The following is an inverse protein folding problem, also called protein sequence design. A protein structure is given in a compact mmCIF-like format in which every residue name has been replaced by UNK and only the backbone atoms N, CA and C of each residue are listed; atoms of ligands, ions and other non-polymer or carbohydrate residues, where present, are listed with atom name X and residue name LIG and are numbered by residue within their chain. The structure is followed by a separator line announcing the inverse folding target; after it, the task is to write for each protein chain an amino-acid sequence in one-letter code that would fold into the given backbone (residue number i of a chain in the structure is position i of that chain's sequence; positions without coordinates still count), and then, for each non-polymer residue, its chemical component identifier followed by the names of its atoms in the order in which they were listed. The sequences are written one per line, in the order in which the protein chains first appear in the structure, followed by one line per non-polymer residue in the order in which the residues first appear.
data_IF_362184188575
#
_entry.id   IF_362184188575
#
_cell.length_a   1.000
_cell.length_b   1.000
_cell.length_c   1.000
_cell.angle_alpha   90.00
_cell.angle_beta   90.00
_cell.angle_gamma   90.00
#
_symmetry.space_group_name_H-M   'P 1'
#
loop_
_entity.id
_entity.type
_entity.pdbx_description
1 polymer ?
#
# COMPACT_ATOMS: atom_id res chain seq x y z
N UNK A 1 -20.43 -11.35 16.57
CA UNK A 1 -20.68 -10.26 17.10
C UNK A 1 -19.56 -9.51 17.56
N UNK A 2 -19.20 -9.00 16.58
CA UNK A 2 -17.88 -7.94 16.57
C UNK A 2 -18.09 -6.43 17.54
N UNK A 3 -17.32 -6.26 18.34
CA UNK A 3 -17.38 -5.27 19.76
C UNK A 3 -16.84 -4.27 18.56
N UNK A 4 -17.38 -3.21 18.45
CA UNK A 4 -16.78 -1.82 17.96
C UNK A 4 -16.09 -1.41 19.38
N UNK A 5 -15.47 -1.01 19.42
CA UNK A 5 -14.48 0.00 20.64
C UNK A 5 -14.27 1.13 20.27
N UNK A 6 -15.47 2.21 20.49
CA UNK A 6 -15.39 3.36 20.09
C UNK A 6 -14.60 4.65 21.23
N UNK A 7 -13.27 4.69 20.86
CA UNK A 7 -12.07 5.37 21.24
C UNK A 7 -12.94 7.17 21.31
N UNK A 8 -13.97 7.42 23.05
CA UNK A 8 -14.05 8.75 22.49
C UNK A 8 -12.50 9.65 22.50
N UNK A 9 -12.07 10.45 21.96
CA UNK A 9 -10.92 11.46 22.22
C UNK A 9 -11.63 12.36 22.63
N UNK A 10 -11.81 12.47 24.73
CA UNK A 10 -11.76 13.36 24.63
C UNK A 10 -10.81 14.70 24.81
N UNK A 11 -11.06 15.76 23.96
CA UNK A 11 -10.49 16.65 23.72
C UNK A 11 -10.52 17.88 25.09
N UNK A 12 -9.54 17.78 26.30
CA UNK A 12 -9.59 18.87 26.83
C UNK A 12 -8.98 19.92 26.78
N UNK A 13 -9.94 20.95 26.12
CA UNK A 13 -9.76 22.66 26.41
C UNK A 13 -9.38 23.01 27.38
N UNK A 14 -8.33 23.10 27.59
CA UNK A 14 -8.13 23.98 29.38
C UNK A 14 -8.85 24.88 29.33
N UNK A 15 -8.95 25.81 30.51
CA UNK A 15 -9.50 27.38 30.48
C UNK A 15 -8.35 27.50 30.83
N UNK A 16 -7.64 28.47 29.80
CA UNK A 16 -6.79 29.26 30.19
C UNK A 16 -7.34 30.82 31.47
N UNK A 17 -7.49 30.50 32.48
CA UNK A 17 -8.36 31.77 33.34
C UNK A 17 -7.96 31.91 34.81
N UNK A 18 -6.52 32.00 34.41
CA UNK A 18 -5.92 32.59 36.03
C UNK A 18 -4.55 33.67 35.11
N UNK A 19 -5.30 34.41 35.35
CA UNK A 19 -4.51 35.67 35.07
C UNK A 19 -3.93 36.26 36.30
N UNK A 20 -2.30 36.20 36.68
CA UNK A 20 -1.54 37.03 37.27
C UNK A 20 -0.79 38.49 37.02
N UNK A 21 -0.70 39.55 37.86
CA UNK A 21 -0.48 40.61 37.30
C UNK A 21 1.04 40.33 37.96
N UNK A 22 2.28 40.68 37.32
CA UNK A 22 3.67 40.39 37.41
C UNK A 22 4.14 42.10 37.86
N UNK A 23 4.61 42.75 38.83
CA UNK A 23 5.07 43.98 39.09
C UNK A 23 6.13 44.14 38.59
N UNK A 24 6.13 45.40 38.06
CA UNK A 24 7.67 45.58 37.57
C UNK A 24 9.31 45.14 38.23
N UNK A 25 9.80 43.99 37.92
CA UNK A 25 10.91 43.85 38.04
C UNK A 25 10.86 42.22 39.16
N UNK A 26 9.24 41.86 38.91
CA UNK A 26 9.08 40.27 39.19
C UNK A 26 9.19 39.60 38.17
N UNK A 27 9.44 38.33 39.20
CA UNK A 27 9.24 37.31 38.07
C UNK A 27 8.04 36.05 37.90
N UNK A 28 7.35 35.72 37.04
CA UNK A 28 6.28 34.61 37.28
C UNK A 28 6.61 33.39 36.06
N UNK A 29 5.97 32.09 36.76
CA UNK A 29 5.84 30.73 36.29
C UNK A 29 4.97 30.43 35.61
N UNK A 30 4.70 30.14 34.31
CA UNK A 30 3.66 29.00 33.82
C UNK A 30 3.83 27.95 33.86
N UNK A 31 3.48 27.25 34.36
CA UNK A 31 3.04 25.74 34.33
C UNK A 31 2.38 25.48 32.39
N UNK A 32 3.19 24.26 32.31
CA UNK A 32 2.72 24.22 30.91
C UNK A 32 2.68 22.64 30.82
N UNK A 33 1.42 21.74 30.81
CA UNK A 33 0.92 20.63 30.56
C UNK A 33 0.89 20.28 28.73
N UNK A 34 1.72 19.19 28.70
CA UNK A 34 1.73 18.74 27.07
C UNK A 34 1.09 16.65 27.39
N UNK A 35 0.00 16.72 26.31
CA UNK A 35 0.06 15.08 26.41
C UNK A 35 0.62 14.75 24.72
N UNK A 36 0.91 13.79 25.21
CA UNK A 36 1.56 12.96 23.63
C UNK A 36 0.70 12.33 23.03
N UNK A 37 -0.06 12.45 22.16
CA UNK A 37 -1.11 11.34 21.68
C UNK A 37 -0.38 9.99 20.80
N UNK A 38 -0.46 8.97 21.35
CA UNK A 38 -0.35 7.75 20.04
C UNK A 38 -1.10 8.08 18.84
N UNK A 39 0.13 7.53 17.79
CA UNK A 39 -0.60 7.66 16.84
C UNK A 39 -0.25 6.33 16.11
N UNK A 40 -1.45 6.09 15.98
CA UNK A 40 -2.28 4.39 15.23
C UNK A 40 -2.15 5.04 13.89
N UNK A 41 -1.03 3.67 13.30
CA UNK A 41 -1.18 3.85 11.75
C UNK A 41 -1.89 2.46 11.62
N UNK A 42 -2.91 3.29 10.72
CA UNK A 42 -4.08 2.31 10.17
C UNK A 42 -3.98 2.64 8.17
N UNK A 43 -4.03 1.69 8.14
CA UNK A 43 -4.33 1.57 6.43
C UNK A 43 -5.28 0.20 5.98
N UNK A 44 -6.88 1.01 5.47
CA UNK A 44 -7.95 -0.16 4.46
C UNK A 44 -7.24 -0.16 3.38
N UNK A 45 -7.10 -1.46 2.95
CA UNK A 45 -7.45 -2.19 1.64
C UNK A 45 -7.96 -3.56 1.68
N UNK A 46 -8.45 -4.15 0.36
CA UNK A 46 -9.10 -5.18 -0.40
C UNK A 46 -8.14 -6.39 0.30
N UNK A 47 -8.87 -7.59 0.78
CA UNK A 47 -8.25 -8.28 1.01
C UNK A 47 -8.36 -9.61 -0.03
N UNK A 48 -9.12 -9.41 -1.22
CA UNK A 48 -9.32 -10.49 -2.64
C UNK A 48 -9.44 -9.08 -3.53
N UNK A 49 -8.61 -9.51 -4.42
CA UNK A 49 -8.51 -8.90 -5.78
C UNK A 49 -8.39 -9.67 -6.99
N UNK A 50 -9.45 -10.34 -7.83
CA UNK A 50 -9.57 -11.15 -8.97
C UNK A 50 -8.66 -9.83 -10.29
N UNK A 51 -8.07 -11.00 -11.03
CA UNK A 51 -7.18 -10.40 -11.75
C UNK A 51 -7.12 -11.88 -12.91
N UNK A 52 -7.22 -11.10 -14.43
CA UNK A 52 -7.12 -11.67 -15.40
C UNK A 52 -5.80 -11.70 -16.18
N UNK A 53 -4.85 -12.52 -17.05
CA UNK A 53 -4.14 -12.47 -17.86
C UNK A 53 -4.38 -13.17 -19.20
N UNK A 54 -4.29 -12.27 -20.24
CA UNK A 54 -4.41 -12.60 -21.76
C UNK A 54 -3.32 -11.52 -22.75
N UNK A 55 -3.29 -13.06 -23.54
CA UNK A 55 -2.28 -12.66 -24.50
C UNK A 55 -2.66 -11.86 -25.30
N UNK A 56 -4.01 -11.70 -25.68
CA UNK A 56 -4.81 -11.06 -27.01
C UNK A 56 -4.49 -9.64 -26.56
N UNK A 57 -4.03 -9.23 -25.54
CA UNK A 57 -3.83 -7.73 -25.29
C UNK A 57 -3.02 -7.21 -26.17
N UNK A 58 -3.01 -6.49 -26.52
CA UNK A 58 -2.01 -5.11 -27.76
C UNK A 58 -0.81 -4.74 -26.66
N UNK A 59 -1.01 -4.01 -25.83
CA UNK A 59 -0.48 -3.74 -24.63
C UNK A 59 0.75 -4.34 -24.22
N UNK A 60 1.44 -3.66 -23.32
CA UNK A 60 2.91 -4.46 -22.71
C UNK A 60 1.78 -4.99 -21.35
N UNK A 61 0.99 -4.29 -20.64
CA UNK A 61 0.55 -4.86 -19.37
C UNK A 61 -0.24 -6.11 -20.22
N UNK A 62 -0.21 -7.36 -20.08
CA UNK A 62 -0.87 -8.53 -19.91
C UNK A 62 -2.71 -8.94 -19.12
N UNK A 63 -2.22 -8.18 -17.97
CA UNK A 63 -3.00 -7.88 -17.10
C UNK A 63 -4.37 -7.47 -17.35
N UNK A 64 -5.46 -7.90 -16.82
CA UNK A 64 -6.67 -7.26 -16.47
C UNK A 64 -7.43 -7.06 -15.32
N UNK A 65 -7.23 -6.29 -14.09
CA UNK A 65 -7.30 -6.53 -12.48
C UNK A 65 -8.20 -5.08 -12.24
N UNK A 66 -9.28 -5.23 -11.43
CA UNK A 66 -9.55 -4.16 -10.61
C UNK A 66 -8.87 -3.18 -10.10
N UNK A 67 -9.01 -1.97 -9.81
CA UNK A 67 -8.58 -0.89 -9.08
C UNK A 67 -8.07 -1.40 -7.56
N UNK A 68 -7.26 -1.64 -7.08
CA UNK A 68 -6.78 -1.61 -5.55
C UNK A 68 -6.90 0.05 -4.76
N UNK A 69 -8.14 0.11 -4.27
CA UNK A 69 -8.02 1.47 -3.17
C UNK A 69 -7.72 0.82 -1.81
N UNK A 70 -6.50 1.73 -1.70
CA UNK A 70 -5.75 1.94 -0.16
C UNK A 70 -6.30 3.19 0.44
N UNK A 71 -6.77 3.29 1.46
CA UNK A 71 -7.03 4.23 2.37
C UNK A 71 -6.14 4.60 3.66
N UNK A 72 -5.18 5.44 3.82
CA UNK A 72 -4.35 6.08 5.24
C UNK A 72 -5.68 6.78 5.88
N UNK A 73 -6.04 5.84 7.12
CA UNK A 73 -7.10 6.09 8.12
C UNK A 73 -5.97 6.86 9.74
N UNK A 74 -4.67 7.13 9.03
CA UNK A 74 -3.48 7.75 10.02
C UNK A 74 -3.53 9.22 10.11
N UNK A 75 -3.75 10.26 10.87
CA UNK A 75 -3.31 11.68 10.94
C UNK A 75 -1.87 12.00 10.10
N UNK A 76 -0.76 11.15 9.91
CA UNK A 76 0.71 10.65 9.63
C UNK A 76 0.84 10.22 8.19
N UNK A 77 1.40 11.22 7.62
CA UNK A 77 1.95 10.29 5.97
C UNK A 77 2.79 8.35 6.69
N UNK A 78 2.26 7.61 5.65
CA UNK A 78 2.20 6.04 5.85
C UNK A 78 2.99 5.65 4.13
N UNK A 79 4.11 4.80 4.37
CA UNK A 79 4.76 4.34 3.45
C UNK A 79 4.04 2.35 3.35
N UNK A 80 3.22 2.15 2.35
CA UNK A 80 3.19 0.83 2.36
C UNK A 80 3.79 -0.18 1.12
N UNK A 81 4.40 -1.51 1.73
CA UNK A 81 5.50 -2.14 1.53
C UNK A 81 5.07 -3.45 1.34
N UNK A 82 5.75 -4.27 -0.11
CA UNK A 82 5.99 -5.59 0.42
C UNK A 82 6.86 -6.79 0.56
N UNK A 83 6.76 -7.15 1.66
CA UNK A 83 7.72 -7.82 2.27
C UNK A 83 7.84 -9.20 1.94
N UNK A 84 6.93 -9.54 1.68
CA UNK A 84 7.12 -11.21 1.20
C UNK A 84 5.72 -11.25 0.03
N UNK A 85 6.18 -12.35 -1.16
CA UNK A 85 5.14 -12.97 -1.82
C UNK A 85 5.34 -14.26 -2.06
N UNK A 86 4.08 -14.83 -1.67
CA UNK A 86 3.51 -16.39 -1.71
C UNK A 86 3.10 -16.49 -3.55
N UNK A 87 3.68 -17.21 -4.16
CA UNK A 87 3.61 -17.82 -5.55
C UNK A 87 2.87 -19.06 -5.72
N UNK A 88 1.86 -19.48 -6.07
CA UNK A 88 1.72 -20.84 -6.13
C UNK A 88 0.79 -20.61 -7.65
N UNK A 89 1.40 -21.57 -8.01
CA UNK A 89 1.22 -21.60 -10.41
C UNK A 89 0.18 -22.74 -9.96
N UNK A 90 -0.02 -23.17 -9.04
CA UNK A 90 -1.33 -24.23 -9.57
C UNK A 90 -1.37 -24.96 -10.00
N UNK A 91 -2.05 -25.64 -11.11
CA UNK A 91 -2.40 -26.20 -12.26
C UNK A 91 -1.60 -26.05 -13.62
N UNK A 92 -1.09 -24.72 -13.50
CA UNK A 92 -0.25 -24.46 -14.68
C UNK A 92 1.24 -25.47 -15.17
N UNK A 93 0.83 -26.00 -16.13
CA UNK A 93 1.87 -27.17 -16.47
C UNK A 93 2.90 -26.26 -17.47
N UNK A 94 4.45 -26.51 -17.01
CA UNK A 94 5.83 -25.78 -17.81
C UNK A 94 6.04 -24.39 -17.67
N UNK A 95 4.82 -23.53 -16.70
CA UNK A 95 4.89 -22.20 -16.36
C UNK A 95 5.85 -22.32 -15.41
N UNK A 96 7.00 -21.12 -15.13
CA UNK A 96 7.85 -20.47 -14.30
C UNK A 96 7.44 -19.21 -13.93
N UNK A 97 7.97 -19.11 -12.54
CA UNK A 97 7.71 -17.59 -11.96
C UNK A 97 8.97 -16.45 -12.00
N UNK A 98 8.74 -15.35 -13.24
CA UNK A 98 9.72 -14.69 -13.36
C UNK A 98 9.88 -13.46 -12.22
N UNK A 99 11.31 -12.98 -11.08
CA UNK A 99 10.81 -12.40 -9.95
C UNK A 99 11.04 -10.45 -11.40
N UNK A 100 11.59 -10.40 -12.28
CA UNK A 100 11.56 -9.26 -12.97
C UNK A 100 10.36 -9.16 -13.88
N UNK A 101 10.32 -8.11 -14.42
CA UNK A 101 9.56 -7.88 -15.74
C UNK A 101 9.72 -8.41 -17.17
N UNK A 102 11.01 -8.90 -17.23
CA UNK A 102 11.44 -9.49 -17.99
C UNK A 102 11.02 -11.19 -18.38
N UNK A 103 10.46 -11.57 -19.30
CA UNK A 103 10.09 -13.14 -18.84
C UNK A 103 10.40 -13.77 -20.46
N UNK A 104 11.05 -15.18 -19.92
CA UNK A 104 11.39 -16.06 -20.98
C UNK A 104 9.75 -16.74 -21.89
N UNK A 105 9.94 -17.77 -22.85
CA UNK A 105 8.89 -18.30 -23.54
C UNK A 105 7.89 -18.86 -22.45
N UNK A 106 8.35 -19.42 -21.32
CA UNK A 106 7.31 -20.57 -20.18
C UNK A 106 7.30 -19.60 -19.20
N UNK A 107 7.73 -18.31 -19.01
CA UNK A 107 7.55 -17.84 -17.74
C UNK A 107 6.15 -16.99 -18.00
N UNK A 108 5.33 -16.24 -16.36
CA UNK A 108 5.26 -15.25 -16.38
C UNK A 108 5.65 -14.50 -14.72
N UNK A 109 4.92 -12.81 -15.13
CA UNK A 109 5.45 -12.19 -14.38
C UNK A 109 4.25 -10.98 -13.53
N UNK A 110 4.44 -11.40 -12.57
CA UNK A 110 3.30 -10.02 -12.10
C UNK A 110 4.12 -9.15 -10.85
N UNK A 111 3.67 -7.81 -11.45
CA UNK A 111 3.69 -6.70 -10.43
C UNK A 111 2.45 -5.79 -10.08
N UNK A 112 3.08 -4.89 -9.12
CA UNK A 112 2.18 -3.45 -9.10
C UNK A 112 2.23 -2.52 -9.32
N UNK A 113 1.40 -1.29 -9.80
CA UNK A 113 1.83 -0.55 -10.16
C UNK A 113 0.87 0.60 -9.82
N UNK A 114 1.50 1.60 -9.64
CA UNK A 114 0.27 2.84 -8.98
C UNK A 114 -0.37 3.55 -9.65
N UNK A 115 -1.32 3.53 -9.68
CA UNK A 115 -2.08 4.71 -10.35
C UNK A 115 -1.55 5.89 -10.71
N UNK A 116 -2.04 5.96 -12.38
CA UNK A 116 -1.05 7.63 -12.77
C UNK A 116 -2.19 8.12 -13.20
N UNK A 117 -3.14 7.91 -13.97
CA UNK A 117 -4.44 8.54 -14.19
C UNK A 117 -5.71 7.84 -13.48
N UNK A 118 -6.06 8.55 -13.08
CA UNK A 118 -7.60 8.04 -11.92
C UNK A 118 -7.97 7.31 -12.70
N UNK A 119 -8.63 6.75 -12.05
CA UNK A 119 -9.70 5.34 -12.71
C UNK A 119 -9.56 4.49 -13.71
N UNK A 120 -8.19 4.74 -14.26
CA UNK A 120 -7.18 4.23 -15.61
C UNK A 120 -6.30 2.87 -15.46
N UNK A 121 -6.91 2.20 -15.68
CA UNK A 121 -5.96 1.07 -16.16
C UNK A 121 -4.02 0.86 -16.36
N UNK A 122 -3.10 0.67 -15.96
CA UNK A 122 -1.80 1.13 -17.14
C UNK A 122 -1.91 0.13 -17.87
N UNK A 123 -1.72 0.66 -19.19
CA UNK A 123 -1.59 -0.01 -20.46
C UNK A 123 0.42 0.03 -20.75
N UNK A 124 0.87 0.41 -20.02
CA UNK A 124 2.64 0.24 -19.76
C UNK A 124 2.90 0.01 -18.81
N UNK A 125 4.19 -1.36 -18.77
CA UNK A 125 5.05 -1.81 -17.66
C UNK A 125 6.16 -0.97 -17.05
N UNK A 126 6.35 0.21 -17.16
CA UNK A 126 7.37 1.67 -16.66
C UNK A 126 6.98 1.45 -15.29
N UNK A 127 7.72 1.76 -14.09
CA UNK A 127 7.73 2.15 -13.16
C UNK A 127 6.82 0.39 -12.32
N UNK A 128 6.55 -0.59 -12.83
CA UNK A 128 5.92 -1.15 -12.26
C UNK A 128 7.08 -1.93 -11.35
N UNK A 129 6.44 -2.93 -9.93
CA UNK A 129 7.09 -2.84 -8.97
C UNK A 129 6.96 -4.35 -9.05
N UNK A 130 8.14 -5.39 -9.50
CA UNK A 130 7.89 -6.87 -9.67
C UNK A 130 7.82 -7.42 -8.24
N UNK A 131 6.63 -8.42 -8.38
CA UNK A 131 6.94 -9.37 -7.19
C UNK A 131 7.76 -10.14 -7.20
N UNK A 132 8.63 -10.45 -6.05
CA UNK A 132 9.47 -11.93 -6.23
C UNK A 132 8.65 -12.89 -5.57
N UNK A 133 8.93 -14.27 -6.21
CA UNK A 133 8.42 -15.43 -5.66
C UNK A 133 8.65 -15.81 -4.44
N UNK A 134 8.16 -16.12 -3.49
CA UNK A 134 8.39 -17.08 -2.21
C UNK A 134 9.83 -16.70 -1.67
N UNK A 135 10.23 -15.19 -1.70
CA UNK A 135 11.47 -14.72 -0.83
C UNK A 135 11.16 -13.34 -0.11
N UNK A 136 11.66 -12.77 0.57
CA UNK A 136 11.48 -11.50 1.61
C UNK A 136 12.13 -10.92 0.17
N UNK A 137 11.01 -9.91 0.79
CA UNK A 137 11.36 -8.12 -0.42
C UNK A 137 10.94 -6.79 0.64
N UNK A 138 11.77 -6.29 -0.03
CA UNK A 138 11.72 -4.44 0.85
C UNK A 138 11.48 -3.52 -0.27
N UNK A 139 10.05 -3.86 -0.74
CA UNK A 139 9.34 -3.31 -1.77
C UNK A 139 8.13 -2.48 -1.45
N UNK A 140 9.04 -0.57 -1.88
CA UNK A 140 7.84 0.46 -1.56
C UNK A 140 6.85 0.09 -2.70
N UNK A 141 5.36 0.08 -2.83
CA UNK A 141 4.47 0.21 -3.71
C UNK A 141 2.89 1.19 -3.94
N UNK A 142 3.36 1.77 -2.46
CA UNK A 142 2.55 3.22 -2.18
C UNK A 142 2.70 4.05 -1.16
N UNK A 143 3.10 5.15 -1.23
CA UNK A 143 2.93 6.36 0.10
C UNK A 143 1.70 7.40 0.20
N UNK A 144 0.90 7.40 1.48
CA UNK A 144 -0.58 8.17 1.78
C UNK A 144 -0.07 8.92 2.67
N UNK A 145 -0.50 10.42 2.10
CA UNK A 145 -0.21 11.37 3.13
C UNK A 145 -1.93 10.58 3.85
N UNK A 146 -1.56 11.99 5.10
CA UNK A 146 -2.89 11.52 6.18
C UNK A 146 -4.19 11.52 5.52
N UNK A 147 -4.69 10.83 5.63
CA UNK A 147 -6.26 10.47 5.24
C UNK A 147 -6.67 10.98 3.88
N UNK A 148 -5.08 10.12 2.89
CA UNK A 148 -5.59 10.02 1.77
C UNK A 148 -5.77 8.86 1.27
N UNK A 149 -6.24 8.49 -0.10
CA UNK A 149 -6.73 7.04 -0.65
C UNK A 149 -5.86 7.40 -1.94
N UNK A 150 -5.22 5.78 -2.32
CA UNK A 150 -4.60 6.11 -3.24
C UNK A 150 -4.68 4.48 -3.94
N UNK A 151 -4.32 4.04 -4.89
CA UNK A 151 -4.68 2.75 -5.97
C UNK A 151 -3.66 2.45 -6.62
N UNK A 152 -3.48 1.08 -6.42
CA UNK A 152 -3.02 0.02 -7.31
C UNK A 152 -3.61 -0.77 -8.43
N UNK A 153 -2.64 -0.95 -9.10
CA UNK A 153 -3.53 -2.37 -10.53
C UNK A 153 -2.32 -3.05 -9.97
N UNK A 154 -2.84 -4.35 -10.42
CA UNK A 154 -1.89 -5.64 -10.63
C UNK A 154 -1.54 -5.65 -11.97
N UNK A 155 -0.36 -5.45 -12.52
CA UNK A 155 0.02 -5.59 -13.93
C UNK A 155 1.02 -6.94 -14.19
N UNK A 156 1.04 -7.50 -15.25
CA UNK A 156 1.96 -8.62 -15.39
C UNK A 156 2.04 -8.31 -17.29
N UNK A 157 3.33 -9.87 -17.29
CA UNK A 157 3.30 -10.17 -18.51
C UNK A 157 3.90 -11.59 -18.70
N UNK A 158 3.78 -11.84 -20.16
CA UNK A 158 3.73 -13.99 -20.12
C UNK A 158 4.72 -13.73 -21.26
N UNK A 159 5.10 -15.19 -21.16
CA UNK A 159 6.21 -15.50 -22.16
C UNK A 159 5.32 -16.79 -23.87
N UNK A 160 5.62 -16.53 -24.78
CA UNK A 160 4.97 -16.52 -26.05
C UNK A 160 4.30 -18.09 -25.74
N UNK A 161 4.95 -18.84 -25.17
CA UNK A 161 4.44 -20.40 -24.85
C UNK A 161 3.50 -20.52 -23.50
N UNK A 162 3.00 -19.53 -22.80
CA UNK A 162 2.10 -19.51 -22.04
C UNK A 162 0.99 -19.60 -22.49
N UNK A 163 0.31 -20.66 -22.73
CA UNK A 163 -0.90 -21.04 -23.58
C UNK A 163 -2.03 -21.47 -22.46
N UNK A 164 -1.84 -22.30 -20.97
CA UNK A 164 -2.80 -22.14 -20.36
C UNK A 164 -3.74 -22.46 -19.68
N UNK A 165 -5.00 -22.85 -19.97
CA UNK A 165 -6.17 -22.11 -19.30
C UNK A 165 -5.81 -22.81 -17.66
N UNK A 166 -5.84 -21.90 -17.02
CA UNK A 166 -4.94 -22.64 -15.42
C UNK A 166 -5.00 -21.23 -14.43
N UNK A 167 -5.38 -21.33 -13.27
CA UNK A 167 -5.73 -20.64 -12.12
C UNK A 167 -4.03 -20.60 -11.37
N UNK A 168 -3.65 -19.54 -10.85
CA UNK A 168 -2.63 -19.13 -10.13
C UNK A 168 -2.89 -18.46 -8.68
N UNK A 169 -2.51 -18.32 -7.66
CA UNK A 169 -2.49 -17.48 -6.83
C UNK A 169 -1.41 -16.59 -6.20
N UNK A 170 -1.21 -15.54 -6.18
CA UNK A 170 -0.36 -14.80 -5.93
C UNK A 170 -0.82 -13.57 -4.67
N UNK A 171 -0.21 -14.18 -3.69
CA UNK A 171 -0.67 -13.16 -1.96
C UNK A 171 0.69 -12.89 -1.52
N UNK A 172 1.00 -11.20 -1.42
CA UNK A 172 1.44 -10.38 -1.29
C UNK A 172 1.59 -10.05 0.24
N UNK A 173 2.29 -9.95 1.00
CA UNK A 173 2.32 -9.56 2.40
C UNK A 173 2.73 -7.82 2.44
N UNK A 174 1.71 -7.00 2.63
CA UNK A 174 1.64 -5.40 2.92
C UNK A 174 2.13 -5.38 4.19
N UNK A 175 3.13 -4.22 4.57
CA UNK A 175 3.35 -3.85 5.88
C UNK A 175 3.75 -2.14 5.53
N UNK A 176 2.55 -1.67 6.94
CA UNK A 176 2.44 -0.61 6.69
C UNK A 176 3.64 0.29 7.76
N UNK A 177 3.96 1.25 7.12
CA UNK A 177 5.22 1.54 8.45
C UNK A 177 4.65 3.68 8.29
N UNK A 178 5.36 3.90 9.62
CA UNK A 178 5.79 5.48 9.29
C UNK A 178 6.67 6.18 8.31
N UNK A 179 5.85 7.11 7.51
CA UNK A 179 7.08 7.59 6.32
C UNK A 179 7.88 8.38 7.14
N UNK A 180 9.16 8.07 6.90
CA UNK A 180 10.73 8.87 7.34
C UNK A 180 10.16 10.30 6.30
N UNK A 181 10.45 11.41 7.49
CA UNK A 181 10.29 13.08 6.47
C UNK A 181 11.37 13.04 6.08
N UNK A 182 11.56 12.92 4.76
CA UNK A 182 12.63 13.45 3.51
C UNK A 182 12.91 15.05 4.15
N UNK A 183 14.19 15.42 5.14
CA UNK A 183 14.43 16.66 5.46
C UNK A 183 15.09 17.28 4.20
#
# INVERSE_FOLDING_TARGET
MIASLLFSTVSYAADVNSNRDIPVGGSGQIEMVGTIEPTILSVTMPTFVPFNISSSLSTQNKVISPRIRMKNNSNIPVRVDVSYTKVDLGKLNNVAWSNTGTVNDNQIAIGLKQEETKDEMPTSLSQARWLKANQTQDMNVLILNANQEGALYVVGTLGQNVTDNGTFNVTPTFVVSKTSATE
#
